data_IF_651813845118
#
_entry.id   IF_651813845118
#
_cell.length_a   1.000
_cell.length_b   1.000
_cell.length_c   1.000
_cell.angle_alpha   90.00
_cell.angle_beta   90.00
_cell.angle_gamma   90.00
#
_symmetry.space_group_name_H-M   'P 1'
#
loop_
_entity.id
_entity.type
_entity.pdbx_description
1 polymer ?
#
# COMPACT_ATOMS: atom_id res chain seq x y z
N UNK A 1 23.59 -8.91 28.91
CA UNK A 1 23.71 -7.55 28.44
C UNK A 1 24.41 -7.80 26.50
N UNK A 2 24.90 -8.87 26.30
CA UNK A 2 25.42 -9.47 24.95
C UNK A 2 24.21 -9.76 24.23
N UNK A 3 23.41 -10.59 24.61
CA UNK A 3 21.96 -11.13 23.93
C UNK A 3 21.15 -9.95 23.57
N UNK A 4 20.91 -9.55 24.64
CA UNK A 4 20.14 -7.92 23.91
C UNK A 4 20.65 -7.25 22.88
N UNK A 5 21.60 -7.39 22.90
CA UNK A 5 22.38 -6.58 21.69
C UNK A 5 22.11 -7.27 20.26
N UNK A 6 23.05 -8.36 20.45
CA UNK A 6 23.05 -9.15 18.93
C UNK A 6 20.74 -9.28 18.48
N UNK A 7 20.16 -9.52 19.43
CA UNK A 7 18.53 -9.53 19.19
C UNK A 7 18.44 -8.34 18.41
N UNK A 8 18.94 -7.35 18.73
CA UNK A 8 18.31 -6.11 18.56
C UNK A 8 19.15 -5.65 17.00
N UNK A 9 20.39 -5.68 17.27
CA UNK A 9 20.87 -5.69 16.01
C UNK A 9 20.42 -6.66 14.39
N UNK A 10 20.32 -7.74 14.94
CA UNK A 10 19.47 -8.16 14.26
C UNK A 10 17.75 -7.86 13.66
N UNK A 11 17.03 -7.34 14.36
CA UNK A 11 15.98 -7.08 14.49
C UNK A 11 15.74 -5.81 13.50
N UNK A 12 16.94 -4.88 13.79
CA UNK A 12 17.43 -3.46 12.61
C UNK A 12 17.66 -3.98 11.56
N UNK A 13 18.57 -5.04 11.08
CA UNK A 13 18.60 -5.42 9.54
C UNK A 13 17.32 -6.10 9.27
N UNK A 14 16.41 -6.64 9.99
CA UNK A 14 15.30 -7.69 9.34
C UNK A 14 14.20 -6.40 9.03
N UNK A 15 14.23 -5.26 9.89
CA UNK A 15 13.16 -4.03 9.59
C UNK A 15 13.91 -3.41 8.57
N UNK A 16 15.02 -3.27 8.26
CA UNK A 16 15.87 -2.70 6.99
C UNK A 16 15.47 -3.51 5.66
N UNK A 17 15.63 -4.86 5.88
CA UNK A 17 15.44 -5.28 4.82
C UNK A 17 13.58 -5.66 3.51
N UNK A 18 13.02 -5.47 4.74
CA UNK A 18 11.35 -5.58 5.32
C UNK A 18 11.14 -4.29 4.10
N UNK A 19 11.64 -3.29 5.02
CA UNK A 19 11.45 -1.89 4.02
C UNK A 19 11.99 -1.42 3.10
N UNK A 20 13.06 -1.90 2.53
CA UNK A 20 13.92 -1.81 1.45
C UNK A 20 13.23 -2.52 0.27
N UNK A 21 12.50 -4.09 0.56
CA UNK A 21 11.91 -5.02 0.14
C UNK A 21 10.47 -3.81 -0.37
N UNK A 22 9.72 -3.34 0.35
CA UNK A 22 8.18 -2.61 0.39
C UNK A 22 8.71 -1.21 -0.51
N UNK A 23 9.86 -0.49 -0.23
CA UNK A 23 10.10 0.47 -1.39
C UNK A 23 10.39 0.16 -2.57
N UNK A 24 10.75 -0.89 -2.59
CA UNK A 24 11.21 -1.66 -4.44
C UNK A 24 9.70 -2.09 -5.03
N UNK A 25 8.98 -2.57 -4.33
CA UNK A 25 7.39 -3.28 -4.76
C UNK A 25 6.97 -2.20 -5.02
N UNK A 26 6.60 -0.62 -4.14
CA UNK A 26 5.71 0.57 -4.80
C UNK A 26 6.62 0.90 -5.69
N UNK A 27 7.99 0.97 -5.53
CA UNK A 27 8.52 1.72 -7.00
C UNK A 27 8.15 0.81 -8.00
N UNK A 28 8.30 -0.09 -8.49
CA UNK A 28 7.57 -0.72 -9.69
C UNK A 28 6.38 -0.73 -9.88
N UNK A 29 5.45 -0.44 -8.82
CA UNK A 29 3.69 -0.35 -8.96
C UNK A 29 3.48 0.94 -9.82
N UNK A 30 4.56 1.72 -9.18
CA UNK A 30 4.53 3.23 -9.85
C UNK A 30 4.92 3.25 -11.42
N UNK A 31 6.32 2.73 -11.42
CA UNK A 31 6.48 2.63 -13.01
C UNK A 31 5.48 1.75 -13.77
N UNK A 32 4.58 0.65 -13.24
CA UNK A 32 3.91 -0.44 -13.88
C UNK A 32 2.71 0.71 -14.24
N UNK A 33 1.92 1.23 -12.92
CA UNK A 33 0.70 2.01 -12.96
C UNK A 33 1.05 3.64 -13.85
N UNK A 34 2.23 4.50 -13.97
CA UNK A 34 2.54 5.13 -14.65
C UNK A 34 2.80 5.24 -16.68
N UNK A 35 3.28 3.92 -16.94
CA UNK A 35 3.14 2.92 -17.98
C UNK A 35 1.70 3.14 -18.73
N UNK A 36 0.96 2.20 -18.04
CA UNK A 36 -0.48 2.21 -17.92
C UNK A 36 -1.42 3.28 -18.25
N UNK A 37 -1.05 4.47 -17.56
CA UNK A 37 -1.83 5.81 -17.42
C UNK A 37 -1.22 6.38 -18.91
N UNK A 38 0.27 6.37 -19.18
CA UNK A 38 0.70 7.32 -20.58
C UNK A 38 -0.14 6.45 -21.59
N UNK A 39 -0.01 5.22 -21.76
CA UNK A 39 -1.02 4.43 -22.69
C UNK A 39 -2.24 4.64 -23.01
N UNK A 40 -3.21 5.12 -21.97
CA UNK A 40 -4.14 5.73 -21.45
C UNK A 40 -4.46 6.73 -22.62
N UNK A 41 -3.75 7.72 -22.19
CA UNK A 41 -4.08 9.66 -22.90
C UNK A 41 -4.27 9.34 -24.26
N UNK A 42 -3.71 8.10 -24.76
CA UNK A 42 -4.17 7.74 -26.50
C UNK A 42 -5.10 7.37 -26.66
N UNK A 43 -6.20 7.30 -25.61
CA UNK A 43 -7.20 6.78 -25.46
C UNK A 43 -8.27 6.91 -24.68
N UNK A 44 -8.35 8.01 -24.01
CA UNK A 44 -9.45 8.55 -22.76
C UNK A 44 -10.73 6.87 -22.56
N UNK A 45 -10.47 6.30 -21.69
CA UNK A 45 -11.65 5.64 -21.02
C UNK A 45 -11.04 5.03 -19.86
N UNK A 46 -12.49 5.27 -19.33
CA UNK A 46 -12.62 5.03 -17.92
C UNK A 46 -11.92 3.86 -17.43
N UNK A 47 -12.36 2.88 -18.08
CA UNK A 47 -12.35 1.51 -18.13
C UNK A 47 -10.91 1.03 -17.67
N UNK A 48 -10.29 1.63 -18.74
CA UNK A 48 -8.33 1.71 -18.68
C UNK A 48 -7.52 2.54 -17.65
N UNK A 49 -7.67 3.56 -17.28
CA UNK A 49 -7.55 4.22 -15.94
C UNK A 49 -8.06 3.12 -14.33
N UNK A 50 -9.14 2.42 -14.04
CA UNK A 50 -9.35 2.02 -13.29
C UNK A 50 -8.21 0.21 -13.52
N UNK A 51 -7.88 0.48 -14.45
CA UNK A 51 -7.31 -1.39 -14.35
C UNK A 51 -6.12 -0.60 -14.00
N UNK A 52 -5.06 0.50 -14.50
CA UNK A 52 -3.78 1.28 -14.56
C UNK A 52 -4.02 1.19 -12.59
N UNK A 53 -5.01 1.82 -12.09
CA UNK A 53 -5.75 1.86 -10.40
C UNK A 53 -5.38 0.65 -9.58
N UNK A 54 -6.14 -0.34 -10.18
CA UNK A 54 -6.25 -1.99 -9.73
C UNK A 54 -4.66 -2.37 -9.79
N UNK A 55 -4.44 -1.86 -10.92
CA UNK A 55 -2.55 -3.02 -10.80
C UNK A 55 -1.63 -2.14 -9.35
N UNK A 56 -2.17 -1.44 -9.48
CA UNK A 56 -0.81 -0.15 -8.55
C UNK A 56 -1.09 -0.46 -7.05
N UNK A 57 -2.62 -1.32 -6.39
CA UNK A 57 -3.08 -1.17 -5.58
C UNK A 57 -2.85 -2.61 -4.94
N UNK A 58 -2.71 -3.41 -6.03
CA UNK A 58 -1.89 -4.80 -5.72
C UNK A 58 -0.26 -4.38 -5.29
N UNK A 59 0.40 -3.61 -5.54
CA UNK A 59 1.85 -3.47 -5.38
C UNK A 59 1.53 -3.43 -4.09
N UNK A 60 0.60 -1.85 -3.81
CA UNK A 60 0.75 -1.48 -2.29
C UNK A 60 0.72 -2.15 -1.58
N UNK A 61 -0.44 -2.93 -1.18
CA UNK A 61 -0.91 -4.31 -0.80
C UNK A 61 0.77 -4.51 -0.39
N UNK A 62 0.85 -5.27 -0.94
CA UNK A 62 2.38 -6.39 -1.18
C UNK A 62 2.80 -5.75 -0.11
N UNK A 63 3.20 -4.21 -0.56
CA UNK A 63 4.75 -3.85 0.41
C UNK A 63 4.08 -3.27 1.96
N UNK A 64 2.89 -2.76 2.13
CA UNK A 64 2.39 -3.28 3.19
C UNK A 64 2.47 -4.67 4.19
N UNK A 65 2.04 -5.27 3.78
CA UNK A 65 2.28 -6.62 4.65
C UNK A 65 3.56 -6.92 4.90
N UNK A 66 4.92 -6.57 3.90
CA UNK A 66 6.14 -6.23 4.36
C UNK A 66 6.44 -5.63 5.64
N UNK A 67 6.03 -4.23 5.21
CA UNK A 67 5.99 -2.94 6.20
C UNK A 67 5.41 -3.66 7.73
N UNK A 68 4.38 -3.92 7.35
CA UNK A 68 3.57 -4.63 8.34
C UNK A 68 4.47 -5.61 9.29
N UNK A 69 5.00 -6.44 8.94
CA UNK A 69 5.86 -7.44 9.26
C UNK A 69 7.25 -6.82 9.83
N UNK A 70 7.81 -6.14 9.18
CA UNK A 70 8.97 -5.29 9.77
C UNK A 70 8.16 -4.55 11.12
N UNK A 71 7.65 -3.87 11.27
CA UNK A 71 7.21 -3.00 12.55
C UNK A 71 6.38 -4.40 13.78
N UNK A 72 5.75 -5.00 13.19
CA UNK A 72 5.86 -6.31 14.46
C UNK A 72 6.77 -6.85 14.91
N UNK A 73 8.01 -7.59 14.18
CA UNK A 73 9.59 -7.69 14.64
C UNK A 73 9.89 -6.62 15.30
N UNK A 74 10.38 -5.49 14.92
CA UNK A 74 10.49 -4.16 15.58
C UNK A 74 9.58 -3.98 17.11
N UNK A 75 8.33 -3.96 16.95
CA UNK A 75 7.39 -3.57 18.46
C UNK A 75 8.07 -5.12 19.62
N UNK A 76 8.09 -6.42 18.99
CA UNK A 76 8.21 -7.58 19.55
C UNK A 76 10.21 -7.57 20.69
N UNK A 77 11.31 -6.64 20.18
CA UNK A 77 12.12 -6.54 20.19
C UNK A 77 12.33 -5.90 21.76
N UNK A 78 11.84 -4.64 21.23
CA UNK A 78 11.72 -3.32 22.09
C UNK A 78 10.49 -2.47 22.07
N UNK A 79 9.74 -2.84 23.40
CA UNK A 79 8.56 -1.95 23.32
C UNK A 79 8.81 -0.59 23.77
N UNK A 80 9.64 0.28 22.97
CA UNK A 80 9.67 1.37 22.94
C UNK A 80 8.89 2.91 22.82
N UNK A 81 8.25 3.08 23.54
CA UNK A 81 6.87 4.19 23.33
C UNK A 81 6.95 5.08 22.21
N UNK A 82 7.72 5.80 21.89
CA UNK A 82 8.64 6.77 21.19
C UNK A 82 8.36 6.63 19.86
N UNK A 83 9.37 5.18 19.03
CA UNK A 83 9.63 5.05 18.12
C UNK A 83 7.76 4.04 18.05
N UNK A 84 7.18 3.07 18.28
CA UNK A 84 6.15 2.74 18.70
C UNK A 84 4.53 4.23 18.37
N UNK A 85 5.08 5.01 18.59
CA UNK A 85 4.08 6.50 18.28
C UNK A 85 4.13 6.73 17.29
N UNK A 86 5.34 7.08 16.41
CA UNK A 86 5.62 7.48 15.12
C UNK A 86 5.43 6.37 13.91
N UNK A 87 5.73 5.01 14.42
CA UNK A 87 5.02 3.87 13.80
C UNK A 87 3.40 3.67 13.85
N UNK A 88 2.78 4.06 14.82
CA UNK A 88 1.89 3.81 15.03
C UNK A 88 0.85 5.16 14.04
N UNK A 89 1.05 6.34 14.06
CA UNK A 89 0.69 7.26 13.24
C UNK A 89 1.36 7.00 11.86
N UNK A 90 2.15 6.64 11.42
CA UNK A 90 2.73 5.59 10.19
C UNK A 90 1.26 5.20 9.39
N UNK A 91 1.19 3.92 10.28
CA UNK A 91 0.48 2.73 9.85
C UNK A 91 -1.17 3.63 10.19
N UNK A 92 -1.54 4.89 10.66
CA UNK A 92 -3.05 5.26 11.01
C UNK A 92 -2.97 5.77 9.38
N UNK A 93 -2.08 6.93 8.75
CA UNK A 93 -1.99 7.95 7.54
C UNK A 93 -2.33 7.03 6.54
N UNK A 94 -1.67 5.93 6.65
CA UNK A 94 -1.69 4.55 5.74
C UNK A 94 -3.05 3.78 5.34
N UNK A 95 -3.36 3.51 7.07
CA UNK A 95 -5.00 2.52 7.22
C UNK A 95 -6.04 3.74 6.25
N UNK A 96 -5.80 5.12 6.75
CA UNK A 96 -6.83 6.19 6.39
C UNK A 96 -6.88 6.46 4.66
N UNK A 97 -5.62 6.84 4.47
CA UNK A 97 -5.35 7.03 2.57
C UNK A 97 -5.92 5.72 1.87
N UNK A 98 -5.75 4.36 2.57
CA UNK A 98 -5.82 3.62 1.81
C UNK A 98 -7.45 3.04 1.48
N UNK A 99 -8.21 3.42 2.97
CA UNK A 99 -9.16 3.11 3.17
C UNK A 99 -10.46 3.97 2.41
N UNK A 100 -9.69 5.46 2.29
CA UNK A 100 -10.59 6.13 1.61
C UNK A 100 -10.27 5.99 -0.32
N UNK A 101 -9.40 5.83 -0.87
CA UNK A 101 -8.86 5.04 -1.82
C UNK A 101 -9.65 4.18 -2.31
N UNK A 102 -9.59 2.76 -1.52
CA UNK A 102 -10.97 1.63 -1.31
C UNK A 102 -12.50 2.18 -1.82
N UNK A 103 -12.53 3.18 -0.79
CA UNK A 103 -13.94 3.72 -1.01
C UNK A 103 -14.58 4.48 -1.80
N UNK A 104 -13.78 5.60 -2.52
CA UNK A 104 -13.92 6.11 -3.71
C UNK A 104 -13.95 5.01 -4.82
N UNK A 105 -13.17 3.99 -5.29
CA UNK A 105 -13.05 3.01 -6.06
C UNK A 105 -14.78 1.98 -6.18
N UNK A 106 -15.23 1.94 -4.79
CA UNK A 106 -16.66 1.60 -5.05
C UNK A 106 -17.68 2.27 -4.85
N UNK A 107 -17.67 4.13 -5.23
CA UNK A 107 -18.08 4.69 -5.36
C UNK A 107 -18.36 4.47 -7.27
N UNK A 108 -16.99 5.10 -7.43
CA UNK A 108 -17.31 5.03 -8.77
C UNK A 108 -18.08 3.35 -9.84
N UNK A 109 -17.03 2.39 -9.21
CA UNK A 109 -18.17 1.08 -9.81
C UNK A 109 -19.26 1.06 -9.74
N UNK A 110 -19.84 1.48 -8.51
CA UNK A 110 -21.38 1.78 -8.68
C UNK A 110 -22.68 2.36 -9.59
N UNK A 111 -21.11 3.97 -9.87
CA UNK A 111 -22.03 4.45 -11.09
C UNK A 111 -22.00 3.94 -12.35
N UNK A 112 -20.82 3.37 -12.47
CA UNK A 112 -20.53 2.64 -13.92
C UNK A 112 -21.83 1.92 -14.74
N UNK A 113 -22.02 0.88 -13.11
CA UNK A 113 -23.24 -0.50 -13.15
C UNK A 113 -24.76 0.36 -13.24
N UNK A 114 -24.96 1.34 -12.42
CA UNK A 114 -26.50 2.19 -12.80
C UNK A 114 -26.43 3.05 -14.30
N UNK A 115 -25.53 3.45 -14.34
CA UNK A 115 -25.27 3.98 -15.98
C UNK A 115 -25.51 3.20 -17.01
N UNK A 116 -25.23 1.84 -16.63
CA UNK A 116 -26.04 0.62 -17.86
C UNK A 116 -27.42 -0.07 -17.63
N UNK A 117 -27.81 0.26 -17.07
CA UNK A 117 -29.29 -0.42 -16.98
C UNK A 117 -30.53 0.33 -17.90
N UNK A 118 -30.99 -0.67 -18.70
CA UNK A 118 -31.96 -0.38 -19.35
C UNK A 118 -33.17 0.74 -18.37
N UNK A 119 -33.85 1.60 -19.00
CA UNK A 119 -34.88 1.75 -18.46
C UNK A 119 -35.79 0.87 -18.31
N UNK A 120 -36.64 0.21 -17.58
CA UNK A 120 -38.19 -0.27 -17.70
C UNK A 120 -39.08 0.35 -18.19
N UNK A 121 -39.53 0.21 -19.61
CA UNK A 121 -40.87 0.99 -19.78
C UNK A 121 -41.80 0.32 -19.51
#
# INVERSE_FOLDING_TARGET
>A
MELSNYLLILVDWIELLANLISVLIIAAGIVVASVKVLQTVRKPDLLHYNKARLAFSRYLVIALEFQLAADIVKTAADPNWTDLGILAVVALIRTFLNFFLQREMKEEEREVEHAGKPVPG
#
